data_IF_687180999405
#
_entry.id   IF_687180999405
#
_cell.length_a   1.000
_cell.length_b   1.000
_cell.length_c   1.000
_cell.angle_alpha   90.00
_cell.angle_beta   90.00
_cell.angle_gamma   90.00
#
_symmetry.space_group_name_H-M   'P 1'
#
loop_
_entity.id
_entity.type
_entity.pdbx_description
1 polymer ?
#
# COMPACT_ATOMS: atom_id res chain seq x y z
N UNK A 1 -3.26 -8.30 6.06
CA UNK A 1 -4.99 -8.56 5.79
C UNK A 1 -5.37 -8.55 4.58
N UNK A 2 -6.27 -10.42 4.47
CA UNK A 2 -6.03 -11.17 3.40
C UNK A 2 -6.68 -10.66 2.23
N UNK A 3 -7.05 -9.62 2.38
CA UNK A 3 -7.94 -9.05 1.21
C UNK A 3 -9.30 -9.38 1.46
N UNK A 4 -9.71 -10.90 1.88
CA UNK A 4 -11.34 -11.71 2.53
C UNK A 4 -12.12 -10.50 3.51
N UNK A 5 -13.46 -11.07 3.09
CA UNK A 5 -14.29 -10.09 4.08
C UNK A 5 -13.48 -9.97 5.84
N UNK A 6 -14.10 -9.17 6.35
CA UNK A 6 -13.62 -8.80 7.89
C UNK A 6 -14.74 -8.23 8.75
N UNK A 7 -14.90 -8.29 10.03
CA UNK A 7 -15.38 -7.39 11.02
C UNK A 7 -14.66 -6.16 11.49
N UNK A 8 -14.91 -5.25 10.68
CA UNK A 8 -13.78 -3.68 10.74
C UNK A 8 -14.44 -3.05 12.03
N UNK A 9 -13.98 -2.27 12.71
CA UNK A 9 -14.03 -1.09 13.64
C UNK A 9 -14.79 0.32 13.67
N UNK A 10 -15.40 0.77 14.39
CA UNK A 10 -16.24 1.95 14.48
C UNK A 10 -16.13 2.22 15.65
N UNK A 11 -15.92 3.83 15.79
CA UNK A 11 -16.82 4.60 17.11
C UNK A 11 -17.77 3.90 17.58
N UNK A 12 -18.08 3.69 18.89
CA UNK A 12 -19.37 3.63 19.66
C UNK A 12 -20.10 5.10 19.63
N UNK A 13 -19.41 5.53 19.78
CA UNK A 13 -19.63 6.90 20.14
C UNK A 13 -19.10 8.11 19.49
N UNK A 14 -19.90 8.95 18.44
CA UNK A 14 -18.88 9.92 17.14
C UNK A 14 -18.18 11.02 18.11
N UNK A 15 -18.97 11.48 19.56
CA UNK A 15 -18.24 12.50 20.05
C UNK A 15 -16.92 11.80 20.99
N UNK A 16 -16.77 10.36 21.30
CA UNK A 16 -15.73 9.98 22.54
C UNK A 16 -14.66 8.62 21.54
N UNK A 17 -13.51 8.70 21.54
CA UNK A 17 -12.66 7.91 21.20
C UNK A 17 -12.21 7.09 22.17
N UNK A 18 -13.23 7.01 23.10
CA UNK A 18 -12.91 5.72 24.16
C UNK A 18 -13.24 4.86 24.24
N UNK A 19 -14.37 4.31 22.98
CA UNK A 19 -15.12 3.50 22.80
C UNK A 19 -14.82 2.93 21.05
N UNK A 20 -14.27 2.10 21.09
CA UNK A 20 -14.10 1.27 19.41
C UNK A 20 -15.06 -0.15 19.79
N UNK A 21 -15.86 -0.76 18.47
CA UNK A 21 -16.52 -1.62 18.69
C UNK A 21 -15.98 -2.24 17.05
N UNK A 22 -15.90 -3.46 17.04
CA UNK A 22 -15.57 -4.57 16.01
C UNK A 22 -16.72 -5.14 15.50
N UNK A 23 -17.69 -4.33 15.04
CA UNK A 23 -19.21 -4.73 14.08
C UNK A 23 -19.40 -4.43 12.73
N UNK A 24 -18.61 -3.59 11.91
CA UNK A 24 -18.79 -3.08 10.94
C UNK A 24 -18.09 -4.01 9.74
N UNK A 25 -19.36 -4.82 9.08
CA UNK A 25 -19.04 -6.18 8.01
C UNK A 25 -18.12 -4.83 6.53
N UNK A 26 -17.30 -5.88 6.70
CA UNK A 26 -16.67 -5.24 5.44
C UNK A 26 -16.55 -6.22 4.35
N UNK A 27 -16.26 -5.97 3.34
CA UNK A 27 -16.59 -6.17 2.15
C UNK A 27 -14.75 -6.49 1.72
N UNK A 28 -15.20 -7.89 0.84
CA UNK A 28 -13.80 -8.20 0.64
C UNK A 28 -13.36 -7.41 -0.53
N UNK A 29 -11.88 -6.79 -0.64
CA UNK A 29 -10.99 -5.96 -1.47
C UNK A 29 -10.99 -6.56 -2.42
N UNK A 30 -11.58 -5.96 -3.94
CA UNK A 30 -11.06 -5.91 -5.11
C UNK A 30 -10.38 -5.85 -5.19
N UNK A 31 -9.34 -5.62 -6.58
CA UNK A 31 -8.82 -4.82 -7.45
C UNK A 31 -9.45 -3.64 -8.10
N UNK A 32 -9.11 -2.54 -7.92
CA UNK A 32 -9.79 -1.68 -8.91
C UNK A 32 -9.04 -1.87 -10.17
N UNK A 33 -9.47 -1.06 -11.04
CA UNK A 33 -8.90 -1.52 -12.81
C UNK A 33 -7.92 -0.29 -12.74
N UNK A 34 -6.58 -0.85 -13.48
CA UNK A 34 -5.70 0.32 -14.04
C UNK A 34 -5.83 1.66 -13.87
N UNK A 35 -5.27 2.25 -13.66
CA UNK A 35 -5.03 3.80 -13.32
C UNK A 35 -4.85 4.17 -14.68
N UNK A 36 -5.88 4.96 -15.27
CA UNK A 36 -5.13 5.41 -16.58
C UNK A 36 -5.33 7.00 -16.76
N UNK A 37 -5.01 7.41 -16.04
CA UNK A 37 -4.95 8.61 -15.61
C UNK A 37 -3.32 9.59 -16.06
N UNK A 38 -3.89 10.76 -16.60
CA UNK A 38 -2.78 11.02 -17.19
C UNK A 38 -1.34 11.38 -16.46
N UNK A 39 -1.99 11.80 -15.43
CA UNK A 39 -0.63 11.79 -14.07
C UNK A 39 -0.20 10.73 -13.59
N UNK A 40 -1.14 9.65 -13.78
CA UNK A 40 0.00 8.37 -13.41
C UNK A 40 0.56 8.08 -14.33
N UNK A 41 0.62 8.13 -15.93
CA UNK A 41 1.21 7.71 -16.64
C UNK A 41 2.34 8.48 -16.74
N UNK A 42 2.34 10.16 -16.42
CA UNK A 42 3.19 10.70 -16.27
C UNK A 42 4.44 10.46 -14.53
N UNK A 43 3.84 9.07 -14.03
CA UNK A 43 4.83 9.38 -13.13
C UNK A 43 5.39 7.96 -13.55
N UNK A 44 6.79 7.93 -13.85
CA UNK A 44 7.65 6.27 -14.45
C UNK A 44 7.63 5.69 -13.11
N UNK A 45 7.98 5.94 -11.84
CA UNK A 45 7.57 5.44 -10.93
C UNK A 45 6.62 4.48 -10.51
N UNK A 46 5.37 4.50 -11.04
CA UNK A 46 4.15 3.61 -10.99
C UNK A 46 4.40 2.67 -11.79
N UNK A 47 4.78 2.70 -12.87
CA UNK A 47 5.36 1.24 -13.49
C UNK A 47 4.08 0.67 -14.08
N UNK A 48 2.34 1.60 -14.15
CA UNK A 48 0.71 0.98 -14.30
C UNK A 48 1.03 0.51 -15.53
N UNK A 49 1.62 1.11 -16.63
CA UNK A 49 1.82 0.76 -18.43
C UNK A 49 2.55 -0.42 -18.17
N UNK A 50 3.33 -1.15 -17.41
CA UNK A 50 4.02 -2.37 -17.10
C UNK A 50 3.16 -3.27 -16.76
N UNK A 51 2.34 -3.35 -15.42
CA UNK A 51 2.21 -4.44 -15.30
C UNK A 51 0.92 -4.61 -15.85
N UNK A 52 0.77 -6.22 -16.44
CA UNK A 52 -0.65 -6.44 -16.99
C UNK A 52 -1.49 -6.68 -15.92
N UNK A 53 -3.41 -5.87 -16.29
CA UNK A 53 -3.98 -6.48 -15.07
C UNK A 53 -4.20 -8.12 -14.42
N UNK A 54 -4.07 -8.61 -15.12
CA UNK A 54 -3.34 -10.20 -14.94
C UNK A 54 -2.79 -10.87 -13.72
N UNK A 55 -1.46 -9.62 -13.88
CA UNK A 55 -0.40 -10.13 -13.00
C UNK A 55 -0.65 -9.44 -12.08
N UNK A 56 -1.34 -8.39 -11.85
CA UNK A 56 -1.89 -7.97 -10.88
C UNK A 56 -2.97 -8.30 -9.92
N UNK A 57 -3.90 -9.07 -11.04
CA UNK A 57 -4.62 -10.18 -10.00
C UNK A 57 -4.52 -11.15 -9.40
N UNK A 58 -3.29 -11.93 -10.62
CA UNK A 58 -2.57 -12.98 -9.66
C UNK A 58 -1.65 -12.88 -7.97
N UNK A 59 -0.94 -11.72 -8.08
CA UNK A 59 -0.57 -11.13 -7.28
C UNK A 59 -1.24 -11.25 -5.79
N UNK A 60 -2.91 -10.38 -6.18
CA UNK A 60 -3.93 -10.30 -5.03
C UNK A 60 -4.49 -11.95 -4.74
N UNK A 61 -4.74 -12.42 -5.72
CA UNK A 61 -5.25 -13.50 -5.16
C UNK A 61 -4.20 -14.82 -5.08
N UNK A 62 -3.00 -14.98 -5.02
CA UNK A 62 -2.59 -15.71 -4.70
C UNK A 62 -0.98 -15.59 -3.78
N UNK A 63 -0.13 -14.22 -3.99
CA UNK A 63 0.68 -13.70 -3.15
C UNK A 63 0.37 -13.55 -1.80
N UNK A 64 -0.59 -12.54 -1.86
CA UNK A 64 -1.22 -11.85 -0.74
C UNK A 64 -1.64 -13.06 0.44
N UNK A 65 -2.77 -13.86 -0.04
CA UNK A 65 -3.10 -14.32 0.75
C UNK A 65 -2.23 -15.64 1.31
N UNK A 66 -1.25 -16.27 0.54
CA UNK A 66 -0.28 -17.09 1.23
C UNK A 66 0.52 -16.58 2.02
N UNK A 67 1.50 -14.90 1.73
CA UNK A 67 2.30 -14.27 2.88
C UNK A 67 1.64 -13.83 4.07
N UNK A 68 2.48 -14.03 5.06
CA UNK A 68 1.92 -13.65 6.46
C UNK A 68 2.19 -12.46 6.33
N UNK A 69 1.07 -11.02 7.39
CA UNK A 69 1.55 -9.79 6.89
C UNK A 69 2.65 -9.30 7.28
N UNK A 70 3.52 -10.01 8.51
CA UNK A 70 4.90 -9.56 8.99
C UNK A 70 6.15 -10.28 7.99
N UNK A 71 5.72 -11.37 7.15
CA UNK A 71 6.40 -11.32 6.39
C UNK A 71 6.58 -11.14 5.15
N UNK A 72 5.28 -10.22 4.79
CA UNK A 72 4.96 -9.33 3.99
C UNK A 72 6.16 -7.79 4.14
N UNK A 73 6.15 -7.67 5.30
CA UNK A 73 7.02 -6.25 5.66
C UNK A 73 8.03 -6.57 5.11
N UNK A 74 8.45 -7.43 5.53
CA UNK A 74 10.11 -8.14 5.51
C UNK A 74 10.65 -8.02 4.31
N UNK A 75 9.67 -8.92 3.24
CA UNK A 75 9.65 -9.03 1.91
C UNK A 75 10.01 -7.27 1.23
N UNK A 76 9.07 -6.80 1.29
CA UNK A 76 9.21 -5.50 0.22
C UNK A 76 9.95 -4.52 1.10
N UNK A 77 10.32 -4.60 2.46
CA UNK A 77 11.52 -4.06 2.95
C UNK A 77 13.12 -4.55 2.58
N UNK A 78 13.29 -5.95 2.01
CA UNK A 78 14.65 -6.14 1.58
C UNK A 78 14.51 -5.53 0.12
N UNK A 79 13.58 -5.73 -0.64
CA UNK A 79 13.62 -5.14 -1.99
C UNK A 79 13.40 -4.25 -2.46
N UNK A 80 13.66 -3.24 -1.40
CA UNK A 80 14.22 -1.94 -1.95
C UNK A 80 15.34 -0.95 -1.23
N UNK A 81 16.34 -0.97 -1.99
CA UNK A 81 17.42 -0.09 -1.40
C UNK A 81 17.20 1.44 -0.65
N UNK A 82 17.20 1.24 0.64
CA UNK A 82 17.50 2.43 1.32
C UNK A 82 18.09 3.80 1.42
N UNK A 83 18.28 4.36 0.26
CA UNK A 83 19.14 5.56 0.48
C UNK A 83 19.03 6.08 1.21
N UNK A 84 20.01 6.67 2.01
CA UNK A 84 20.53 7.27 3.41
C UNK A 84 19.74 8.99 2.76
N UNK A 85 19.31 9.46 3.79
CA UNK A 85 18.91 10.87 3.25
C UNK A 85 20.06 11.99 4.24
N UNK A 86 20.71 12.30 2.79
CA UNK A 86 21.86 12.97 4.39
C UNK A 86 20.92 14.81 4.31
N UNK A 87 21.62 14.62 5.76
CA UNK A 87 21.40 15.72 6.46
C UNK A 87 21.89 17.06 6.14
N UNK A 88 21.79 18.00 5.07
CA UNK A 88 22.59 18.88 5.02
C UNK A 88 22.23 19.96 5.95
N UNK A 89 23.06 20.52 6.82
CA UNK A 89 22.81 21.20 7.99
C UNK A 89 22.20 22.67 7.95
N UNK A 90 21.91 23.09 6.59
CA UNK A 90 21.07 24.09 6.56
C UNK A 90 19.47 23.38 6.39
N UNK A 91 18.42 24.16 7.46
CA UNK A 91 16.91 23.77 7.85
C UNK A 91 16.15 23.45 6.68
N UNK A 92 16.10 23.10 5.49
CA UNK A 92 15.32 22.99 4.46
C UNK A 92 15.49 21.83 4.07
N UNK A 93 14.42 20.68 4.67
CA UNK A 93 14.10 19.57 4.15
C UNK A 93 13.60 19.52 2.76
N UNK A 94 14.95 19.01 1.49
CA UNK A 94 14.32 18.79 0.32
C UNK A 94 13.99 17.21 0.70
N UNK A 95 12.82 16.50 -0.13
CA UNK A 95 12.54 15.35 0.23
C UNK A 95 12.80 15.22 -1.71
N UNK A 96 14.32 14.54 -1.81
CA UNK A 96 14.25 14.22 -2.96
C UNK A 96 13.93 12.29 -2.36
N UNK A 97 12.64 12.15 -3.01
CA UNK A 97 11.91 11.30 -3.33
C UNK A 97 12.39 10.04 -4.57
N UNK A 98 13.41 9.76 -4.47
CA UNK A 98 13.24 8.54 -5.41
C UNK A 98 13.82 6.90 -5.16
N UNK A 99 12.73 6.59 -4.84
CA UNK A 99 12.23 5.28 -4.70
C UNK A 99 12.07 4.27 -6.27
N UNK A 100 13.77 3.75 -6.69
CA UNK A 100 13.46 3.47 -7.97
C UNK A 100 13.38 1.82 -7.67
N UNK A 101 12.48 1.03 -8.30
CA UNK A 101 13.15 -0.74 -8.43
C UNK A 101 14.50 -0.61 -9.54
N UNK A 102 14.78 -2.08 -8.72
CA UNK A 102 15.68 -2.60 -9.78
C UNK A 102 15.26 -3.25 -10.29
#
# INVERSE_FOLDING_TARGET
>A
MKGKAYMGFRRADLKTTKWIVQDVSREERKMGPTCNSRKCQETIKKGCDTTLEQERQSLLDEFCPIMRPDLRSLFVCSTMDIKSTEWTGDGMRQRKSSLFPV
#
